data_IF_093247873078
#
_entry.id   IF_093247873078
#
_cell.length_a   1.000
_cell.length_b   1.000
_cell.length_c   1.000
_cell.angle_alpha   90.00
_cell.angle_beta   90.00
_cell.angle_gamma   90.00
#
_symmetry.space_group_name_H-M   'P 1'
#
loop_
_entity.id
_entity.type
_entity.pdbx_description
1 polymer ?
#
# COMPACT_ATOMS: atom_id res chain seq x y z
N UNK A 1 17.07 -0.58 18.60
CA UNK A 1 15.65 -0.98 18.14
C UNK A 1 15.72 -0.83 16.95
N UNK A 2 14.74 -1.96 16.27
CA UNK A 2 14.66 -1.86 14.43
C UNK A 2 15.13 -0.74 13.98
N UNK A 3 15.69 -0.64 13.02
CA UNK A 3 15.27 1.28 12.28
C UNK A 3 14.50 0.29 10.98
N UNK A 4 12.91 0.84 11.60
CA UNK A 4 11.24 0.51 10.78
C UNK A 4 11.44 2.09 9.85
N UNK A 5 12.48 2.07 9.21
CA UNK A 5 12.49 2.64 7.61
C UNK A 5 11.67 2.67 6.78
N UNK A 6 10.76 2.57 6.74
CA UNK A 6 9.09 2.85 6.21
C UNK A 6 9.52 3.93 4.59
N UNK A 7 9.70 3.06 3.40
CA UNK A 7 9.46 3.09 2.26
C UNK A 7 10.69 2.30 1.45
N UNK A 8 11.92 2.78 1.82
CA UNK A 8 13.09 1.60 0.88
C UNK A 8 13.16 0.26 1.53
N UNK A 9 12.61 0.14 2.32
CA UNK A 9 12.74 -1.70 3.01
C UNK A 9 11.85 -2.83 1.73
N UNK A 10 10.85 -2.38 0.96
CA UNK A 10 9.98 -3.16 0.49
C UNK A 10 10.56 -3.45 -1.39
N UNK A 11 11.54 -2.58 -1.77
CA UNK A 11 12.37 -3.26 -3.10
C UNK A 11 13.12 -4.65 -2.72
N UNK A 12 14.32 -4.03 -1.85
CA UNK A 12 15.61 -4.88 -1.24
C UNK A 12 14.44 -6.43 -0.54
N UNK A 13 13.54 -5.93 0.29
CA UNK A 13 12.86 -7.44 0.82
C UNK A 13 11.70 -8.39 0.10
N UNK A 14 11.29 -7.55 -1.18
CA UNK A 14 10.31 -8.20 -1.91
C UNK A 14 11.21 -9.02 -3.02
N UNK A 15 12.29 -8.25 -3.63
CA UNK A 15 13.37 -9.20 -4.25
C UNK A 15 14.34 -10.17 -3.55
N UNK A 16 14.52 -10.12 -2.31
CA UNK A 16 14.65 -11.12 -1.48
C UNK A 16 13.89 -12.37 -0.97
N UNK A 17 12.69 -12.10 -0.91
CA UNK A 17 11.92 -12.65 -0.92
C UNK A 17 11.43 -13.90 -2.20
N UNK A 18 11.52 -12.92 -3.68
CA UNK A 18 11.24 -13.67 -4.59
C UNK A 18 12.39 -14.51 -5.26
N UNK A 19 13.59 -14.55 -4.85
CA UNK A 19 14.73 -14.49 -4.72
C UNK A 19 14.81 -16.21 -4.06
N UNK A 20 14.51 -16.03 -2.96
CA UNK A 20 14.25 -17.03 -2.04
C UNK A 20 13.41 -18.32 -2.26
N UNK A 21 12.22 -17.81 -3.06
CA UNK A 21 11.33 -18.58 -3.68
C UNK A 21 11.90 -19.40 -4.86
N UNK A 22 12.94 -18.83 -5.73
CA UNK A 22 13.17 -19.86 -6.74
C UNK A 22 14.67 -20.80 -6.01
N UNK A 23 14.89 -20.22 -5.35
CA UNK A 23 16.16 -21.24 -4.44
C UNK A 23 15.98 -21.43 -3.12
N UNK A 24 14.98 -22.98 -3.30
CA UNK A 24 14.99 -23.45 -1.81
C UNK A 24 16.18 -23.91 -0.94
N UNK A 25 17.25 -23.90 -1.32
CA UNK A 25 18.41 -24.36 -0.26
C UNK A 25 19.12 -23.76 0.97
N UNK A 26 18.53 -22.39 1.06
CA UNK A 26 19.33 -21.95 2.11
C UNK A 26 18.04 -21.05 3.09
N UNK A 27 17.20 -21.95 3.95
CA UNK A 27 16.40 -21.58 4.52
C UNK A 27 16.80 -21.98 6.05
N UNK A 28 17.40 -21.04 6.91
CA UNK A 28 17.40 -21.31 8.51
C UNK A 28 16.38 -20.90 9.19
N UNK A 29 15.32 -21.43 9.52
CA UNK A 29 14.14 -21.27 10.54
C UNK A 29 14.29 -20.71 11.60
N UNK A 30 13.65 -19.12 11.30
CA UNK A 30 13.40 -18.57 12.97
C UNK A 30 11.98 -18.35 12.82
N UNK A 31 10.67 -18.98 13.61
CA UNK A 31 9.17 -18.73 12.93
C UNK A 31 8.97 -18.41 14.80
N UNK A 32 8.83 -18.02 15.61
CA UNK A 32 8.06 -17.65 16.46
C UNK A 32 6.61 -18.00 16.67
N UNK A 33 6.18 -19.35 17.34
CA UNK A 33 5.01 -19.87 17.06
C UNK A 33 4.46 -19.18 18.86
N UNK A 34 3.06 -18.53 18.41
CA UNK A 34 2.16 -18.48 19.26
C UNK A 34 1.18 -19.75 19.53
N UNK A 35 1.11 -21.01 19.56
CA UNK A 35 0.25 -21.85 19.67
C UNK A 35 -1.14 -21.59 20.26
N UNK A 36 -2.56 -22.29 20.19
CA UNK A 36 -3.18 -22.28 20.60
C UNK A 36 -3.94 -23.53 20.06
N UNK A 37 -3.85 -24.46 20.90
CA UNK A 37 -4.79 -26.36 20.84
C UNK A 37 -6.33 -25.93 21.04
N UNK A 38 -7.02 -26.32 20.35
CA UNK A 38 -7.55 -27.94 20.80
C UNK A 38 -8.51 -28.32 19.04
N UNK A 39 -8.40 -29.24 18.93
CA UNK A 39 -8.66 -30.26 19.14
C UNK A 39 -10.29 -30.91 19.09
N UNK A 40 -11.07 -31.84 17.98
CA UNK A 40 -10.63 -32.93 17.04
C UNK A 40 -11.63 -33.35 16.44
N UNK A 41 -11.78 -33.85 15.52
CA UNK A 41 -12.41 -35.28 14.87
C UNK A 41 -12.64 -35.55 13.48
N UNK A 42 -12.31 -36.23 12.68
CA UNK A 42 -12.38 -36.64 11.51
C UNK A 42 -13.22 -38.10 11.42
N UNK A 43 -14.20 -38.17 10.52
CA UNK A 43 -14.59 -39.64 9.75
C UNK A 43 -15.23 -38.87 8.45
N UNK A 44 -14.50 -39.32 7.32
CA UNK A 44 -14.27 -40.18 7.14
C UNK A 44 -15.07 -40.98 5.78
N UNK A 45 -14.89 -40.85 4.41
CA UNK A 45 -15.05 -42.04 3.30
C UNK A 45 -14.87 -41.37 1.85
N UNK A 46 -14.21 -42.06 1.32
CA UNK A 46 -13.11 -41.91 0.21
C UNK A 46 -14.77 -42.13 -0.92
N UNK A 47 -15.02 -41.25 -2.30
CA UNK A 47 -15.24 -41.99 -3.45
C UNK A 47 -14.42 -41.44 -4.14
N UNK A 48 -14.16 -42.28 -4.71
CA UNK A 48 -13.12 -42.24 -6.26
C UNK A 48 -13.85 -42.29 -7.30
N UNK A 49 -13.72 -40.99 -8.16
CA UNK A 49 -14.82 -40.64 -8.93
C UNK A 49 -13.26 -40.42 -10.20
N UNK A 50 -13.61 -40.92 -11.42
CA UNK A 50 -12.24 -40.59 -12.61
C UNK A 50 -12.09 -39.27 -12.92
N UNK A 51 -10.27 -39.06 -12.89
CA UNK A 51 -10.27 -37.52 -13.25
C UNK A 51 -9.85 -37.37 -15.35
N UNK A 52 -11.48 -36.50 -15.32
CA UNK A 52 -11.69 -36.12 -16.85
C UNK A 52 -10.78 -34.50 -16.44
N UNK A 53 -9.75 -34.85 -16.66
CA UNK A 53 -8.46 -33.35 -16.70
C UNK A 53 -8.54 -32.86 -17.79
N UNK A 54 -9.39 -31.92 -18.23
CA UNK A 54 -9.43 -31.33 -19.69
C UNK A 54 -7.88 -30.49 -19.52
N UNK A 55 -7.43 -30.35 -20.39
CA UNK A 55 -5.96 -29.80 -20.23
C UNK A 55 -7.03 -27.88 -20.68
N UNK A 56 -7.50 -27.72 -19.59
CA UNK A 56 -7.76 -25.52 -19.16
C UNK A 56 -5.99 -25.49 -19.43
N UNK A 57 -6.17 -24.83 -20.88
CA UNK A 57 -4.90 -24.30 -21.46
C UNK A 57 -5.29 -22.79 -20.87
N UNK A 58 -4.82 -22.35 -19.63
CA UNK A 58 -4.79 -21.30 -18.16
C UNK A 58 -5.16 -20.44 -19.33
N UNK A 59 -5.75 -19.75 -19.76
CA UNK A 59 -5.54 -18.37 -20.55
C UNK A 59 -4.23 -17.07 -19.61
N UNK A 60 -3.35 -17.29 -20.28
CA UNK A 60 -2.34 -16.21 -19.31
C UNK A 60 -2.98 -15.01 -20.28
N UNK A 61 -3.61 -14.50 -19.01
CA UNK A 61 -4.47 -13.21 -19.22
C UNK A 61 -3.31 -11.97 -19.34
N UNK A 62 -2.78 -12.13 -20.49
CA UNK A 62 -1.89 -10.38 -20.79
C UNK A 62 -2.66 -9.47 -19.97
N UNK A 63 -1.18 -8.62 -19.13
CA UNK A 63 -1.40 -7.88 -18.52
C UNK A 63 -1.73 -6.66 -19.82
N UNK A 64 -2.89 -5.56 -19.79
CA UNK A 64 -2.47 -4.57 -20.80
C UNK A 64 -0.96 -3.73 -20.55
N UNK A 65 -0.38 -3.16 -21.65
CA UNK A 65 1.13 -2.56 -21.88
C UNK A 65 1.42 -1.62 -20.92
N UNK A 66 0.20 -0.54 -20.34
CA UNK A 66 0.15 0.04 -20.08
C UNK A 66 1.34 1.64 -20.58
N UNK A 67 1.23 2.77 -19.92
CA UNK A 67 1.81 3.90 -20.39
C UNK A 67 3.16 3.75 -19.95
N UNK A 68 4.53 3.75 -20.12
CA UNK A 68 5.79 3.95 -19.37
C UNK A 68 5.70 5.35 -18.59
N UNK A 69 5.88 5.89 -17.35
CA UNK A 69 6.06 6.60 -16.81
C UNK A 69 7.42 8.08 -17.06
N UNK A 70 6.82 8.73 -17.97
CA UNK A 70 8.11 9.83 -18.41
C UNK A 70 8.45 10.90 -17.25
N UNK A 71 6.68 11.53 -17.12
CA UNK A 71 6.51 12.74 -16.87
C UNK A 71 5.71 12.54 -15.55
N UNK A 72 6.15 13.55 -14.45
CA UNK A 72 5.94 13.82 -13.01
C UNK A 72 5.54 15.33 -13.10
N UNK A 73 3.88 15.58 -12.85
CA UNK A 73 3.52 17.20 -13.14
C UNK A 73 3.85 17.58 -14.35
N UNK A 74 4.20 17.15 -15.38
CA UNK A 74 4.92 17.95 -16.84
C UNK A 74 5.87 17.95 -16.36
N UNK A 75 6.58 17.03 -15.98
CA UNK A 75 8.60 17.50 -15.48
C UNK A 75 8.49 16.39 -15.59
N UNK A 76 9.74 16.34 -16.84
CA UNK A 76 10.28 15.12 -17.27
C UNK A 76 11.18 14.26 -16.52
N UNK A 77 10.96 13.26 -16.53
CA UNK A 77 12.11 12.55 -15.37
C UNK A 77 13.07 11.42 -16.29
N UNK A 78 14.15 11.51 -16.08
CA UNK A 78 14.80 10.30 -16.79
C UNK A 78 14.45 8.69 -16.07
N UNK A 79 13.80 7.50 -16.59
CA UNK A 79 12.62 6.40 -16.11
C UNK A 79 14.19 5.91 -14.37
N UNK A 80 15.13 6.03 -14.62
CA UNK A 80 15.62 5.50 -13.01
C UNK A 80 16.02 6.36 -12.05
N UNK A 81 15.17 7.90 -12.01
CA UNK A 81 14.72 8.83 -11.04
C UNK A 81 13.56 8.83 -10.90
N UNK A 82 12.44 8.24 -11.59
CA UNK A 82 11.03 8.15 -11.14
C UNK A 82 10.48 7.23 -10.14
N UNK A 83 10.85 6.44 -9.95
CA UNK A 83 10.73 5.80 -8.69
C UNK A 83 10.99 6.67 -7.51
N UNK A 84 12.31 6.95 -7.25
CA UNK A 84 12.69 8.06 -6.31
C UNK A 84 12.10 9.41 -6.50
N UNK A 85 11.32 9.69 -7.42
CA UNK A 85 10.41 10.92 -7.61
C UNK A 85 9.25 10.85 -6.71
N UNK A 86 8.65 9.42 -6.91
CA UNK A 86 6.99 8.82 -6.55
C UNK A 86 7.45 9.40 -4.73
N UNK A 87 8.74 8.24 -4.46
CA UNK A 87 8.88 7.72 -3.38
C UNK A 87 8.70 9.29 -2.88
N UNK A 88 9.25 10.63 -3.04
CA UNK A 88 9.34 11.90 -2.45
C UNK A 88 8.41 12.37 -2.73
N UNK A 89 7.48 12.36 -3.37
CA UNK A 89 5.93 12.96 -3.24
C UNK A 89 5.17 12.05 -2.80
N UNK A 90 5.71 10.98 -1.93
CA UNK A 90 4.64 9.92 -1.34
C UNK A 90 4.96 10.48 0.22
N UNK A 91 5.76 10.62 0.53
CA UNK A 91 6.85 11.10 1.74
C UNK A 91 5.98 12.80 1.82
N UNK A 92 5.57 13.47 0.77
CA UNK A 92 5.16 14.83 1.04
C UNK A 92 3.72 14.65 1.23
N UNK A 93 3.18 13.80 0.38
CA UNK A 93 1.78 13.68 0.53
C UNK A 93 1.20 12.90 1.96
N UNK A 94 2.24 12.44 2.71
CA UNK A 94 1.55 11.83 3.78
C UNK A 94 2.19 12.82 5.25
N UNK A 95 3.32 13.56 4.70
CA UNK A 95 4.24 14.03 6.74
C UNK A 95 4.19 15.89 6.24
N UNK A 96 3.68 16.32 4.41
CA UNK A 96 3.56 17.91 4.28
C UNK A 96 3.17 18.71 5.49
N UNK A 97 1.70 18.11 6.03
CA UNK A 97 0.83 18.45 6.94
C UNK A 97 1.62 19.16 8.68
N UNK A 98 2.38 17.63 8.54
CA UNK A 98 3.01 17.79 9.98
C UNK A 98 4.94 18.73 9.26
N UNK A 99 4.83 18.87 8.55
CA UNK A 99 5.65 19.60 7.79
C UNK A 99 5.57 21.09 7.32
N UNK A 100 4.19 21.46 7.66
CA UNK A 100 3.57 22.47 7.03
C UNK A 100 3.84 23.16 5.84
N UNK A 101 4.01 22.24 4.80
CA UNK A 101 4.07 21.99 3.54
C UNK A 101 2.72 22.64 2.68
N UNK A 102 2.63 24.02 1.96
CA UNK A 102 1.68 24.32 1.01
C UNK A 102 1.37 23.32 0.00
N UNK A 103 -0.19 24.13 -0.46
CA UNK A 103 -0.36 23.22 -1.76
C UNK A 103 0.69 23.52 -2.95
N UNK A 104 0.91 22.86 -3.64
CA UNK A 104 1.97 23.20 -4.66
C UNK A 104 3.38 23.24 -4.61
N UNK A 105 3.47 23.25 -3.11
CA UNK A 105 5.08 23.57 -2.56
C UNK A 105 5.45 21.91 -2.97
N UNK A 106 4.57 20.93 -2.78
CA UNK A 106 5.92 19.73 -3.09
C UNK A 106 6.70 19.34 -4.86
N UNK A 107 5.39 19.84 -5.77
CA UNK A 107 5.54 20.03 -7.14
C UNK A 107 6.49 21.03 -7.50
N UNK A 108 6.51 22.26 -6.78
CA UNK A 108 7.99 23.22 -7.19
C UNK A 108 9.46 22.41 -6.20
N UNK A 109 9.20 22.11 -5.49
CA UNK A 109 10.42 21.32 -4.54
C UNK A 109 11.02 19.95 -5.73
N UNK A 110 10.06 19.13 -6.44
CA UNK A 110 10.23 18.66 -7.40
C UNK A 110 10.65 18.69 -8.83
N UNK A 111 10.52 20.09 -8.76
CA UNK A 111 10.54 20.94 -9.97
C UNK A 111 12.14 21.26 -10.17
N UNK A 112 12.33 22.07 -8.80
CA UNK A 112 13.72 22.76 -8.48
C UNK A 112 14.82 21.21 -8.67
N UNK A 113 14.46 20.11 -7.97
CA UNK A 113 15.35 19.25 -7.71
C UNK A 113 15.73 18.75 -9.30
N UNK A 114 14.79 18.61 -10.15
CA UNK A 114 15.48 18.41 -11.74
C UNK A 114 15.96 19.33 -12.46
N UNK A 115 15.27 20.72 -11.41
CA UNK A 115 16.27 22.11 -12.59
C UNK A 115 17.34 22.43 -12.37
N UNK A 116 18.54 22.75 -13.10
CA UNK A 116 19.68 23.01 -13.05
C UNK A 116 20.05 24.55 -12.77
N UNK A 117 18.55 25.04 -11.92
CA UNK A 117 18.43 26.93 -11.82
C UNK A 117 18.76 27.19 -10.11
N UNK A 118 18.00 27.85 -9.91
CA UNK A 118 18.00 28.71 -8.55
C UNK A 118 17.41 27.46 -7.59
N UNK A 119 17.92 27.00 -6.86
CA UNK A 119 17.35 25.99 -5.98
C UNK A 119 17.17 26.57 -4.55
N UNK A 120 15.95 27.84 -4.58
CA UNK A 120 16.27 28.31 -2.65
C UNK A 120 15.08 27.96 -2.62
N UNK A 121 13.92 27.55 -2.75
CA UNK A 121 13.07 26.42 -2.19
C UNK A 121 13.64 24.85 -1.61
N UNK A 122 14.13 24.34 -2.69
CA UNK A 122 14.79 23.17 -2.33
C UNK A 122 16.12 23.33 -1.34
N UNK A 123 16.90 24.54 -1.02
CA UNK A 123 17.55 24.68 0.11
C UNK A 123 17.05 24.88 0.81
N UNK A 124 15.92 25.82 1.17
CA UNK A 124 15.12 25.85 2.30
C UNK A 124 14.36 24.75 3.21
N UNK A 125 13.98 23.92 1.92
CA UNK A 125 13.46 22.58 2.62
C UNK A 125 14.65 21.81 2.99
N UNK A 126 15.37 21.23 2.52
CA UNK A 126 16.76 20.72 2.83
C UNK A 126 17.26 21.33 4.42
N UNK A 127 16.86 22.59 4.38
CA UNK A 127 17.47 23.40 6.21
C UNK A 127 16.72 22.90 6.79
N UNK A 128 15.14 23.20 6.49
CA UNK A 128 14.11 22.79 7.67
C UNK A 128 14.61 21.48 7.92
N UNK A 129 14.33 20.56 6.92
CA UNK A 129 14.62 19.03 7.23
C UNK A 129 15.84 18.75 7.94
N UNK A 130 17.10 19.31 8.26
CA UNK A 130 18.37 19.34 8.83
C UNK A 130 17.57 19.91 10.24
N UNK A 131 17.37 20.82 10.75
CA UNK A 131 16.72 21.56 11.64
C UNK A 131 15.91 20.69 12.42
N UNK A 132 14.96 19.85 11.67
CA UNK A 132 14.03 19.08 12.63
C UNK A 132 15.17 17.91 13.54
N UNK A 133 16.14 17.13 11.87
CA UNK A 133 17.23 15.84 12.72
C UNK A 133 17.50 16.12 14.09
N UNK A 134 18.45 17.45 13.69
CA UNK A 134 19.57 17.95 14.50
C UNK A 134 19.26 18.67 16.29
N UNK A 135 17.84 18.67 15.92
CA UNK A 135 16.95 19.30 17.21
C UNK A 135 18.24 20.95 17.25
N UNK A 136 18.19 21.29 16.16
CA UNK A 136 19.08 22.70 16.56
C UNK A 136 18.53 23.68 15.68
N UNK A 137 18.08 25.17 16.96
CA UNK A 137 17.79 26.17 16.01
C UNK A 137 18.78 26.55 14.99
N UNK A 138 18.89 26.22 13.77
CA UNK A 138 19.80 26.80 12.52
C UNK A 138 19.16 28.01 12.88
N UNK A 139 19.70 29.37 14.02
CA UNK A 139 19.66 30.59 14.17
C UNK A 139 20.91 31.37 12.57
N UNK A 140 21.09 30.83 11.53
CA UNK A 140 22.32 31.23 10.33
C UNK A 140 21.77 30.07 9.24
N UNK A 141 21.97 31.54 8.43
CA UNK A 141 21.58 30.92 6.53
C UNK A 141 22.54 30.05 6.23
N UNK A 142 23.62 29.32 6.77
CA UNK A 142 24.82 28.70 6.67
C UNK A 142 24.28 27.20 6.54
N UNK A 143 23.88 26.50 5.17
CA UNK A 143 23.78 24.97 5.23
C UNK A 143 24.55 24.49 6.20
N UNK A 144 23.85 23.19 6.74
CA UNK A 144 25.12 22.95 8.11
C UNK A 144 25.85 21.42 7.59
N UNK A 145 27.03 22.08 6.81
CA UNK A 145 27.46 20.81 6.29
C UNK A 145 28.47 19.71 6.95
N UNK A 146 29.06 20.03 7.77
CA UNK A 146 28.89 19.46 9.06
C UNK A 146 28.48 18.34 9.98
N UNK A 147 27.02 18.55 10.11
CA UNK A 147 25.94 17.91 11.11
C UNK A 147 25.68 16.92 10.06
N UNK A 148 25.52 17.33 8.32
CA UNK A 148 24.93 16.85 7.41
C UNK A 148 26.42 15.74 6.77
N UNK A 149 27.54 15.81 6.85
CA UNK A 149 28.72 14.83 6.50
C UNK A 149 28.85 13.88 7.40
N UNK A 150 28.68 14.49 8.99
CA UNK A 150 28.27 13.43 9.44
C UNK A 150 27.02 12.10 10.11
N UNK A 151 25.64 12.68 9.47
CA UNK A 151 24.30 11.75 9.12
C UNK A 151 25.15 11.19 7.58
N UNK A 152 25.76 11.33 6.91
CA UNK A 152 25.53 10.94 5.49
C UNK A 152 26.70 9.90 5.35
N UNK A 153 27.80 9.88 6.45
CA UNK A 153 28.80 9.11 6.97
C UNK A 153 28.11 7.82 7.62
N UNK A 154 26.87 8.04 8.87
CA UNK A 154 25.81 7.26 9.89
C UNK A 154 24.89 6.18 8.64
N UNK A 155 24.78 6.77 8.00
CA UNK A 155 23.66 6.13 7.07
C UNK A 155 24.29 5.13 5.97
N UNK A 156 25.79 4.44 5.97
CA UNK A 156 26.31 3.26 5.05
C UNK A 156 25.35 3.12 4.01
N UNK A 157 24.30 2.26 4.74
CA UNK A 157 23.21 1.42 3.89
C UNK A 157 22.56 2.16 2.66
N UNK A 158 22.73 3.68 2.20
CA UNK A 158 21.91 4.52 1.73
C UNK A 158 22.97 4.63 0.45
N UNK A 159 24.52 5.58 0.98
CA UNK A 159 25.25 6.27 0.44
C UNK A 159 26.44 5.85 0.01
N UNK A 160 26.89 4.40 -0.26
CA UNK A 160 27.56 4.00 -0.74
C UNK A 160 28.55 4.65 -2.05
N UNK A 161 30.15 5.48 -1.93
CA UNK A 161 30.30 6.46 -3.05
C UNK A 161 29.46 7.38 -3.18
N UNK A 162 29.11 7.96 -1.77
CA UNK A 162 27.81 9.31 -2.01
C UNK A 162 29.49 10.46 -2.13
N UNK A 163 29.41 11.65 -3.05
CA UNK A 163 30.35 12.75 -3.19
C UNK A 163 30.14 13.17 -1.74
N UNK A 164 31.20 13.77 -0.96
CA UNK A 164 31.84 14.40 0.26
C UNK A 164 31.77 15.54 -0.12
N UNK A 165 32.93 16.01 -1.03
CA UNK A 165 33.57 17.44 -1.48
C UNK A 165 32.86 18.32 -1.91
N UNK A 166 31.91 18.18 -2.10
CA UNK A 166 30.58 18.87 -2.72
C UNK A 166 29.88 19.98 -1.54
N UNK A 167 30.37 19.42 -0.13
CA UNK A 167 29.75 19.66 0.97
C UNK A 167 30.60 21.19 1.44
N UNK A 168 32.33 21.09 1.43
CA UNK A 168 33.31 22.02 0.86
C UNK A 168 32.83 23.45 0.13
N UNK A 169 32.40 22.99 -1.08
CA UNK A 169 31.73 23.78 -1.99
C UNK A 169 30.53 24.59 -1.43
N UNK A 170 29.49 23.69 -0.76
CA UNK A 170 28.54 24.42 -0.09
C UNK A 170 27.08 24.73 -1.29
N UNK A 171 26.70 25.70 -1.53
CA UNK A 171 25.75 25.66 -2.43
C UNK A 171 25.85 25.28 -3.63
N UNK A 172 27.33 25.57 -4.06
CA UNK A 172 27.70 25.47 -5.13
C UNK A 172 28.19 24.18 -5.81
N UNK A 173 28.88 23.40 -4.71
CA UNK A 173 29.05 22.08 -4.46
C UNK A 173 27.88 21.08 -4.65
N UNK A 174 26.68 21.50 -4.48
CA UNK A 174 25.44 21.07 -3.94
C UNK A 174 24.64 20.66 -5.68
N UNK A 175 24.75 21.98 -6.30
CA UNK A 175 24.24 22.27 -7.80
C UNK A 175 24.74 21.28 -8.57
N UNK A 176 26.05 21.06 -8.71
CA UNK A 176 26.96 20.27 -9.20
C UNK A 176 26.84 18.27 -9.59
N UNK A 177 25.72 18.58 -8.32
CA UNK A 177 25.53 16.72 -8.17
C UNK A 177 24.06 16.80 -9.44
N UNK A 178 24.55 15.28 -9.49
CA UNK A 178 23.55 14.54 -10.68
C UNK A 178 22.27 14.62 -9.61
N UNK A 179 21.09 14.28 -10.66
CA UNK A 179 20.27 14.55 -10.09
C UNK A 179 19.59 13.09 -9.13
N UNK A 180 19.98 11.87 -9.43
CA UNK A 180 19.86 10.57 -9.00
C UNK A 180 21.12 11.11 -7.77
N UNK A 181 22.06 11.45 -6.94
CA UNK A 181 22.71 11.91 -5.94
C UNK A 181 21.74 13.19 -5.31
N UNK A 182 21.32 13.74 -5.46
CA UNK A 182 20.17 15.00 -5.22
C UNK A 182 19.39 13.87 -4.60
N UNK A 183 18.30 13.24 -5.15
CA UNK A 183 17.21 12.28 -4.84
C UNK A 183 17.59 11.59 -3.51
N UNK A 184 18.50 10.79 -3.32
CA UNK A 184 19.37 10.04 -2.49
C UNK A 184 19.72 10.73 -1.27
N UNK A 185 19.74 12.13 -1.31
CA UNK A 185 20.26 12.39 -0.46
C UNK A 185 18.53 13.13 -0.02
N UNK A 186 17.91 14.06 -0.86
CA UNK A 186 16.87 13.93 -0.27
C UNK A 186 15.67 13.02 0.61
N UNK A 187 16.12 11.45 0.02
CA UNK A 187 15.52 10.59 0.56
C UNK A 187 16.28 9.93 1.81
N UNK A 188 17.09 10.07 1.92
CA UNK A 188 17.72 10.15 3.19
C UNK A 188 17.06 11.02 4.47
N UNK A 189 17.35 12.90 4.29
CA UNK A 189 16.67 13.54 5.03
C UNK A 189 15.54 12.94 5.31
N UNK A 190 14.36 12.66 4.39
CA UNK A 190 13.59 12.32 4.68
C UNK A 190 13.23 11.13 5.75
N UNK A 191 14.15 10.09 5.23
CA UNK A 191 13.90 8.94 6.23
C UNK A 191 14.17 9.39 7.70
N UNK A 192 15.24 9.94 7.59
CA UNK A 192 15.93 10.62 9.21
C UNK A 192 14.87 11.31 9.78
N UNK A 193 14.43 12.18 9.50
CA UNK A 193 13.20 12.86 10.00
C UNK A 193 12.14 12.20 10.20
N UNK A 194 11.92 11.17 9.69
CA UNK A 194 10.85 10.11 10.73
C UNK A 194 11.52 9.71 11.68
N UNK A 195 12.52 9.37 12.50
CA UNK A 195 12.73 9.27 13.28
C UNK A 195 12.90 10.36 14.65
N UNK A 196 12.12 11.75 14.14
CA UNK A 196 12.35 12.69 14.87
C UNK A 196 11.28 12.61 15.98
N UNK A 197 11.36 13.69 16.94
CA UNK A 197 10.04 13.49 17.58
C UNK A 197 9.03 14.01 17.44
N UNK A 198 8.96 15.11 16.45
CA UNK A 198 7.97 15.72 15.50
C UNK A 198 7.07 14.81 14.74
N UNK A 199 7.75 13.93 14.32
CA UNK A 199 7.05 13.22 13.28
C UNK A 199 6.63 11.63 14.19
N UNK A 200 7.39 10.79 14.70
CA UNK A 200 6.97 9.92 15.69
C UNK A 200 5.65 10.49 16.82
N UNK A 201 5.62 11.63 16.69
CA UNK A 201 4.27 12.16 17.32
C UNK A 201 3.09 11.94 16.10
N UNK A 202 3.45 12.53 15.06
CA UNK A 202 2.65 12.61 14.74
C UNK A 202 1.98 11.31 13.41
N UNK A 203 3.36 10.41 13.33
CA UNK A 203 2.42 9.29 12.99
C UNK A 203 1.27 8.44 14.07
N UNK A 204 2.22 8.57 15.53
CA UNK A 204 1.17 7.95 16.74
C UNK A 204 0.08 8.65 16.62
N UNK A 205 -0.83 9.88 16.54
CA UNK A 205 -1.58 10.36 16.50
C UNK A 205 -2.28 10.40 15.49
N UNK A 206 -1.94 10.43 14.05
CA UNK A 206 -2.66 9.63 12.70
C UNK A 206 -2.98 8.49 12.96
N UNK A 207 -2.07 6.94 13.44
CA UNK A 207 -2.46 6.05 13.97
C UNK A 207 -3.44 6.06 14.86
N UNK A 208 -3.70 6.45 15.66
CA UNK A 208 -4.95 6.36 17.10
C UNK A 208 -5.90 6.98 16.33
N UNK A 209 -6.24 8.29 15.54
CA UNK A 209 -7.54 8.73 14.38
C UNK A 209 -8.04 7.71 13.88
N UNK A 210 -6.84 6.94 12.82
CA UNK A 210 -7.36 5.80 12.02
C UNK A 210 -7.98 4.65 12.65
N UNK A 211 -7.65 3.96 13.74
CA UNK A 211 -7.77 3.07 14.66
C UNK A 211 -9.37 3.40 15.53
N UNK A 212 -9.41 4.73 15.64
CA UNK A 212 -10.83 5.10 16.05
C UNK A 212 -12.01 4.98 15.23
N UNK A 213 -11.71 5.62 13.92
CA UNK A 213 -12.69 5.61 12.91
C UNK A 213 -12.77 4.30 12.41
N UNK A 214 -11.97 3.04 12.27
CA UNK A 214 -12.20 2.60 12.07
C UNK A 214 -13.14 1.62 13.41
N UNK A 215 -12.92 1.62 14.49
CA UNK A 215 -13.77 1.11 15.49
C UNK A 215 -15.17 1.64 15.20
N UNK A 216 -14.97 2.85 14.99
CA UNK A 216 -16.64 3.88 14.82
C UNK A 216 -17.18 3.37 13.64
N UNK A 217 -16.80 3.24 12.11
CA UNK A 217 -16.95 2.48 10.88
C UNK A 217 -17.76 1.12 11.10
N UNK A 218 -16.88 -0.07 12.42
CA UNK A 218 -17.55 -1.09 12.14
C UNK A 218 -18.65 -1.26 13.31
N UNK A 219 -18.74 -0.14 14.11
CA UNK A 219 -19.77 -0.15 15.10
C UNK A 219 -21.08 -0.27 14.45
N UNK A 220 -20.96 1.04 12.83
CA UNK A 220 -21.70 1.53 12.28
C UNK A 220 -22.58 0.46 11.30
N UNK A 221 -21.90 -0.15 11.08
CA UNK A 221 -22.21 -1.51 10.12
C UNK A 221 -22.63 -2.34 10.91
N UNK A 222 -22.57 -2.80 12.58
CA UNK A 222 -23.21 -3.54 13.10
C UNK A 222 -24.45 -2.81 13.47
N UNK A 223 -24.66 -1.89 13.70
CA UNK A 223 -25.80 -1.52 14.48
C UNK A 223 -26.43 -1.00 13.14
N UNK A 224 -26.43 -1.04 11.26
CA UNK A 224 -26.94 -1.74 10.88
C UNK A 224 -27.52 -2.51 9.75
N UNK A 225 -26.61 -3.65 10.53
CA UNK A 225 -26.73 -4.38 10.09
C UNK A 225 -27.70 -5.63 11.13
N UNK A 226 -28.02 -4.88 12.11
CA UNK A 226 -28.87 -5.46 13.63
C UNK A 226 -30.33 -4.92 13.10
N UNK A 227 -30.23 -3.59 12.75
CA UNK A 227 -31.39 -2.68 11.82
C UNK A 227 -32.14 -3.82 10.79
N UNK A 228 -31.13 -4.21 9.75
CA UNK A 228 -31.80 -5.05 8.87
C UNK A 228 -32.43 -6.36 9.23
N UNK A 229 -31.16 -7.08 9.73
CA UNK A 229 -32.07 -7.54 10.86
C UNK A 229 -33.57 -8.17 11.72
N UNK A 230 -33.42 -6.73 12.29
CA UNK A 230 -34.99 -6.25 12.56
C UNK A 230 -36.13 -6.41 11.74
N UNK A 231 -35.89 -5.48 10.79
CA UNK A 231 -36.64 -4.95 9.88
C UNK A 231 -37.13 -6.39 9.08
N UNK A 232 -36.01 -7.28 8.37
CA UNK A 232 -36.63 -8.72 7.44
C UNK A 232 -37.20 -9.52 8.61
N UNK A 233 -37.06 -9.67 10.13
CA UNK A 233 -38.14 -9.90 11.01
C UNK A 233 -39.27 -9.68 11.33
N UNK A 234 -39.39 -8.27 11.14
CA UNK A 234 -40.86 -7.73 11.33
C UNK A 234 -41.58 -8.12 9.98
N UNK A 235 -40.77 -8.04 8.84
CA UNK A 235 -41.35 -8.27 7.66
C UNK A 235 -41.83 -9.46 7.75
N UNK A 236 -41.25 -10.95 7.36
CA UNK A 236 -41.36 -11.70 8.23
C UNK A 236 -43.07 -12.15 9.05
N UNK A 237 -42.94 -11.75 10.10
CA UNK A 237 -44.18 -11.83 11.01
C UNK A 237 -45.48 -11.10 10.56
N UNK A 238 -45.09 -10.07 9.64
CA UNK A 238 -46.36 -9.28 8.98
C UNK A 238 -46.68 -10.42 8.01
N UNK A 239 -46.18 -10.76 7.31
CA UNK A 239 -46.19 -12.14 5.87
C UNK A 239 -47.17 -13.40 6.63
N UNK A 240 -46.30 -13.60 7.77
CA UNK A 240 -47.13 -14.93 8.54
C UNK A 240 -48.46 -14.66 9.07
N UNK A 241 -48.95 -12.96 9.55
CA UNK A 241 -50.43 -13.00 9.54
C UNK A 241 -51.32 -12.68 8.57
N UNK A 242 -50.92 -12.64 7.39
CA UNK A 242 -51.79 -12.80 6.12
C UNK A 242 -52.06 -14.23 5.88
N UNK A 243 -50.87 -14.98 6.01
CA UNK A 243 -51.36 -16.97 5.44
C UNK A 243 -52.11 -17.34 6.36
N UNK A 244 -52.56 -17.11 7.67
CA UNK A 244 -53.98 -17.73 7.71
C UNK A 244 -54.62 -16.75 8.95
N UNK A 245 -56.01 -16.40 8.09
CA UNK A 245 -56.80 -16.22 8.93
C UNK A 245 -58.39 -16.17 8.35
N UNK A 246 -59.29 -17.18 8.02
CA UNK A 246 -60.45 -17.49 7.24
C UNK A 246 -61.70 -16.58 8.25
N UNK A 247 -60.95 -15.12 8.92
CA UNK A 247 -61.79 -14.35 9.86
C UNK A 247 -61.85 -12.79 10.09
N UNK A 248 -61.17 -12.31 8.83
CA UNK A 248 -60.45 -10.53 8.64
C UNK A 248 -60.32 -10.56 7.08
N UNK A 249 -61.13 -10.05 6.49
CA UNK A 249 -60.59 -9.60 5.28
C UNK A 249 -59.11 -8.85 4.87
N UNK A 250 -57.85 -9.34 4.10
CA UNK A 250 -56.92 -8.30 3.96
C UNK A 250 -57.55 -7.02 3.60
N UNK A 251 -56.93 -6.31 4.21
CA UNK A 251 -56.90 -4.41 3.75
C UNK A 251 -56.34 -4.11 2.52
N UNK A 252 -56.70 -3.19 2.14
CA UNK A 252 -55.70 -2.25 1.41
C UNK A 252 -54.66 -1.77 1.46
N UNK A 253 -54.99 -1.09 2.97
CA UNK A 253 -53.63 -0.79 3.68
C UNK A 253 -53.15 -1.79 4.49
N UNK A 254 -53.06 -3.09 4.96
CA UNK A 254 -52.42 -4.15 4.94
C UNK A 254 -51.48 -4.26 4.05
N UNK A 255 -51.79 -3.97 2.68
CA UNK A 255 -51.27 -4.34 1.71
C UNK A 255 -50.20 -2.85 1.59
N UNK A 256 -50.25 -1.85 1.72
CA UNK A 256 -49.44 -0.75 1.06
C UNK A 256 -48.40 -0.50 2.79
N UNK A 257 -48.53 -0.75 3.88
CA UNK A 257 -47.84 -1.12 4.98
C UNK A 257 -46.74 -1.93 5.00
N UNK A 258 -47.29 -3.36 4.12
CA UNK A 258 -45.91 -4.44 3.66
C UNK A 258 -44.96 -4.04 2.45
N UNK A 259 -45.92 -2.88 1.52
CA UNK A 259 -44.97 -2.42 0.35
C UNK A 259 -43.83 -1.38 0.98
N UNK A 260 -44.19 -0.47 2.14
CA UNK A 260 -43.24 0.20 2.31
C UNK A 260 -42.38 -0.21 3.62
N UNK A 261 -43.06 -1.41 4.37
CA UNK A 261 -42.01 -2.50 5.11
C UNK A 261 -40.63 -2.97 4.19
N UNK A 262 -41.28 -3.24 3.15
CA UNK A 262 -40.14 -3.91 2.43
C UNK A 262 -39.32 -3.26 1.47
N UNK A 263 -39.44 -1.52 1.37
CA UNK A 263 -38.88 -0.42 0.40
C UNK A 263 -38.14 -0.32 2.09
N UNK A 264 -38.44 -0.03 3.17
CA UNK A 264 -37.53 0.19 4.12
C UNK A 264 -36.09 -0.71 4.69
N UNK A 265 -36.55 -2.44 4.44
CA UNK A 265 -35.39 -3.07 4.12
C UNK A 265 -34.46 -3.10 3.15
N UNK A 266 -35.15 -2.92 1.85
CA UNK A 266 -33.95 -2.70 0.87
C UNK A 266 -33.11 -1.37 0.75
N UNK A 267 -33.99 -0.43 1.37
CA UNK A 267 -33.05 1.14 1.66
C UNK A 267 -32.15 0.33 2.56
N UNK A 268 -31.70 -0.38 3.70
CA UNK A 268 -31.24 -0.30 4.96
C UNK A 268 -30.49 -1.65 4.25
N UNK A 269 -30.47 -2.23 3.44
CA UNK A 269 -29.80 -3.65 2.60
C UNK A 269 -28.69 -2.44 1.81
N UNK A 270 -29.32 -1.39 0.94
CA UNK A 270 -28.74 -0.82 0.40
C UNK A 270 -27.63 0.42 1.26
N UNK A 271 -27.56 0.80 2.15
CA UNK A 271 -27.04 1.93 2.76
C UNK A 271 -26.01 1.12 3.87
N UNK A 272 -26.17 -0.21 4.63
CA UNK A 272 -25.66 -1.76 4.63
C UNK A 272 -24.17 -2.04 3.67
N UNK A 273 -24.79 -2.19 2.73
CA UNK A 273 -24.11 -2.33 1.24
C UNK A 273 -23.03 -0.75 1.15
N UNK A 274 -23.38 0.24 0.80
CA UNK A 274 -22.69 1.30 0.98
C UNK A 274 -21.48 1.43 2.09
N UNK A 275 -22.21 1.40 3.35
CA UNK A 275 -21.31 1.05 4.70
C UNK A 275 -19.92 0.41 4.44
N UNK A 276 -20.41 -1.07 4.23
CA UNK A 276 -19.13 -1.72 3.98
C UNK A 276 -17.91 -1.50 2.84
N UNK A 277 -18.64 -0.83 1.53
CA UNK A 277 -18.12 -0.37 0.58
C UNK A 277 -16.71 0.58 0.91
N UNK A 278 -17.53 1.77 2.15
CA UNK A 278 -16.17 2.52 2.17
C UNK A 278 -15.48 1.98 3.39
N UNK A 279 -16.04 1.21 4.71
CA UNK A 279 -14.95 0.85 5.41
C UNK A 279 -13.91 -0.17 4.60
N UNK A 280 -13.64 -0.53 3.47
CA UNK A 280 -13.12 -1.37 2.94
C UNK A 280 -12.26 -0.83 2.15
N UNK A 281 -12.20 0.77 1.93
CA UNK A 281 -11.73 1.66 1.39
C UNK A 281 -10.88 2.30 2.48
N UNK A 282 -11.40 2.43 4.02
CA UNK A 282 -10.59 3.43 5.17
C UNK A 282 -9.96 1.74 5.79
N UNK A 283 -9.48 0.47 5.13
CA UNK A 283 -8.97 -0.32 5.69
C UNK A 283 -8.03 -0.92 4.99
N UNK A 284 -7.14 0.37 4.28
CA UNK A 284 -6.36 0.46 2.89
C UNK A 284 -5.16 0.85 3.96
N UNK A 285 -4.91 1.14 5.32
CA UNK A 285 -3.88 1.12 6.41
C UNK A 285 -3.85 2.70 6.79
N UNK A 286 -3.12 3.61 8.04
CA UNK A 286 -3.19 4.84 8.16
C UNK A 286 -1.87 5.12 7.21
N UNK A 287 -2.36 6.39 6.34
CA UNK A 287 -1.51 7.08 5.16
C UNK A 287 -0.07 7.37 5.95
N UNK A 288 0.07 7.30 7.61
CA UNK A 288 0.88 7.53 8.09
C UNK A 288 1.94 6.33 8.52
N UNK A 289 0.87 5.22 7.88
CA UNK A 289 1.94 3.90 7.94
C UNK A 289 2.58 3.45 6.51
N UNK A 290 3.63 2.84 6.70
CA UNK A 290 3.67 2.10 5.35
C UNK A 290 2.68 1.66 4.50
N UNK A 291 2.85 2.54 3.35
CA UNK A 291 1.97 1.95 2.46
C UNK A 291 2.65 0.57 1.80
N UNK A 292 1.32 0.23 1.38
CA UNK A 292 1.19 -1.16 0.90
C UNK A 292 0.62 -1.16 -0.34
N UNK A 293 2.00 -2.12 -1.36
CA UNK A 293 1.45 -1.95 -2.83
C UNK A 293 -0.24 -3.08 -2.76
N UNK A 294 -1.12 -2.51 -3.97
CA UNK A 294 -2.07 -3.39 -4.31
C UNK A 294 -1.75 -5.03 -4.05
N UNK A 295 -1.02 -5.00 -5.16
CA UNK A 295 -0.66 -6.87 -5.34
C UNK A 295 1.07 -6.94 -5.50
N UNK A 296 1.50 -7.91 -5.03
CA UNK A 296 2.98 -8.31 -5.68
C UNK A 296 2.93 -9.18 -6.81
N UNK A 297 3.36 -9.59 -7.33
CA UNK A 297 3.31 -10.96 -8.45
C UNK A 297 4.99 -11.77 -8.19
N UNK A 298 5.40 -12.50 -8.24
CA UNK A 298 6.02 -13.20 -8.02
C UNK A 298 7.37 -13.35 -9.54
N UNK A 299 6.98 -12.47 -10.17
CA UNK A 299 8.10 -12.08 -11.26
C UNK A 299 8.21 -10.57 -11.38
N UNK A 300 8.32 -9.89 -10.25
CA UNK A 300 8.89 -8.85 -9.62
C UNK A 300 8.15 -7.15 -9.90
N UNK A 301 6.85 -7.83 -10.51
CA UNK A 301 5.77 -7.24 -10.72
C UNK A 301 4.84 -6.78 -9.77
N UNK A 302 5.25 -5.28 -8.93
CA UNK A 302 4.48 -4.72 -7.99
C UNK A 302 3.34 -3.57 -8.30
N UNK A 303 2.12 -4.01 -8.31
CA UNK A 303 0.69 -3.01 -8.46
C UNK A 303 0.82 -2.04 -6.96
N UNK A 304 1.14 -0.36 -7.54
CA UNK A 304 0.39 0.62 -6.59
C UNK A 304 -0.69 1.37 -7.02
N UNK A 305 -1.38 1.51 -5.96
CA UNK A 305 -3.04 1.81 -5.97
C UNK A 305 -2.67 3.35 -4.89
N UNK A 306 -2.45 4.45 -5.95
CA UNK A 306 -1.84 6.05 -5.65
C UNK A 306 -3.34 6.58 -5.55
N UNK A 307 -3.91 6.74 -4.43
CA UNK A 307 -4.84 7.82 -4.65
C UNK A 307 -4.48 9.24 -4.57
N UNK A 308 -4.78 10.19 -5.20
CA UNK A 308 -4.78 11.70 -4.72
C UNK A 308 -6.33 12.14 -4.16
N UNK A 309 -5.95 12.84 -3.48
CA UNK A 309 -7.20 13.62 -2.63
C UNK A 309 -8.56 13.40 -2.56
N UNK A 310 -8.68 13.52 -4.57
CA UNK A 310 -10.23 13.38 -4.89
C UNK A 310 -10.41 13.32 -6.42
N UNK A 311 -9.31 12.41 -7.04
CA UNK A 311 -8.78 12.10 -8.05
C UNK A 311 -9.16 10.31 -8.40
N UNK A 312 -9.46 9.85 -9.52
CA UNK A 312 -9.31 8.20 -9.85
C UNK A 312 -8.61 7.92 -9.46
N UNK A 313 -8.54 6.93 -8.79
CA UNK A 313 -7.32 5.94 -8.21
C UNK A 313 -6.23 5.72 -9.52
N UNK A 314 -4.80 6.08 -9.58
CA UNK A 314 -4.18 5.87 -10.43
C UNK A 314 -3.73 4.56 -9.87
N UNK A 315 -3.54 3.57 -11.05
CA UNK A 315 -3.11 2.63 -10.87
C UNK A 315 -1.59 2.41 -11.31
N UNK A 316 -0.01 2.10 -10.83
CA UNK A 316 0.95 2.16 -11.08
C UNK A 316 1.50 0.76 -11.48
N UNK A 317 2.48 0.38 -12.01
CA UNK A 317 3.25 -1.17 -12.04
C UNK A 317 4.72 -0.72 -12.30
N UNK A 318 5.47 -0.84 -10.94
CA UNK A 318 6.73 -1.15 -11.14
C UNK A 318 7.01 -2.12 -11.43
N UNK A 319 7.91 -2.43 -12.48
CA UNK A 319 8.77 -3.66 -12.89
C UNK A 319 10.28 -3.83 -12.43
N UNK A 320 10.08 -4.49 -11.70
CA UNK A 320 11.90 -4.93 -11.31
C UNK A 320 12.31 -6.08 -11.93
N UNK A 321 12.79 -5.75 -12.94
CA UNK A 321 14.16 -6.90 -13.54
C UNK A 321 14.68 -7.57 -12.35
N UNK A 322 14.20 -8.68 -12.27
CA UNK A 322 15.60 -9.58 -11.29
C UNK A 322 16.43 -10.51 -12.51
N UNK A 323 17.70 -9.65 -12.46
CA UNK A 323 18.79 -10.08 -12.99
C UNK A 323 19.76 -10.89 -12.48
N UNK A 324 20.42 -12.15 -13.11
CA UNK A 324 21.19 -12.83 -12.51
C UNK A 324 22.04 -12.46 -11.55
N UNK A 325 22.78 -12.89 -10.87
CA UNK A 325 23.33 -12.80 -9.39
C UNK A 325 24.28 -12.00 -9.54
N UNK A 326 25.33 -11.45 -10.71
CA UNK A 326 26.17 -10.53 -11.34
C UNK A 326 25.78 -9.05 -11.47
N UNK A 327 24.06 -8.62 -11.15
CA UNK A 327 24.16 -7.47 -11.65
C UNK A 327 24.18 -6.30 -9.73
N UNK A 328 24.87 -5.38 -10.33
CA UNK A 328 25.07 -4.43 -9.45
C UNK A 328 23.79 -3.63 -8.64
N UNK A 329 22.53 -3.63 -9.79
CA UNK A 329 21.63 -2.80 -9.07
C UNK A 329 20.36 -3.19 -10.08
N UNK A 330 19.24 -4.19 -9.74
CA UNK A 330 17.83 -4.47 -10.66
C UNK A 330 17.32 -2.87 -11.28
N UNK A 331 17.43 -3.59 -13.20
CA UNK A 331 16.78 -2.31 -13.65
C UNK A 331 15.26 -2.57 -13.32
N UNK A 332 14.73 -1.24 -12.82
CA UNK A 332 13.35 -0.44 -12.48
C UNK A 332 12.75 0.12 -13.33
N UNK A 333 11.30 -0.21 -13.72
CA UNK A 333 10.68 0.75 -14.89
C UNK A 333 9.34 0.33 -14.04
N UNK A 334 8.52 2.08 -14.20
CA UNK A 334 7.32 2.35 -13.89
C UNK A 334 6.77 2.70 -15.07
N UNK A 335 5.56 2.29 -15.21
CA UNK A 335 4.03 2.45 -16.01
C UNK A 335 2.87 2.65 -15.65
N UNK A 336 2.31 3.22 -16.07
CA UNK A 336 0.95 4.11 -15.37
C UNK A 336 -0.10 3.61 -16.58
N UNK A 337 -1.60 2.98 -15.46
CA UNK A 337 -2.48 2.56 -16.17
C UNK A 337 -3.68 3.31 -16.44
N UNK A 338 -4.37 3.72 -17.25
CA UNK A 338 -5.41 4.67 -17.82
C UNK A 338 -6.52 3.81 -17.01
N UNK A 339 -7.58 4.91 -16.72
CA UNK A 339 -9.04 4.33 -16.38
C UNK A 339 -9.81 3.02 -17.26
N UNK A 340 -9.08 3.18 -18.39
CA UNK A 340 -9.95 2.48 -19.49
C UNK A 340 -8.83 1.10 -19.01
N UNK A 341 -7.89 0.71 -18.62
CA UNK A 341 -7.07 -0.80 -18.25
C UNK A 341 -7.17 -0.86 -17.29
N UNK A 342 -7.99 -0.24 -16.42
CA UNK A 342 -8.73 -0.75 -14.99
C UNK A 342 -8.97 -1.77 -14.72
N UNK A 343 -10.05 -2.23 -15.40
CA UNK A 343 -10.72 -3.49 -15.07
C UNK A 343 -10.25 -4.72 -15.28
N UNK A 344 -8.92 -4.82 -16.94
CA UNK A 344 -8.44 -5.56 -17.28
C UNK A 344 -6.93 -5.92 -16.11
N UNK A 345 -6.36 -4.83 -15.35
CA UNK A 345 -5.64 -4.75 -14.57
C UNK A 345 -6.20 -5.83 -13.15
N UNK A 346 -7.21 -5.25 -12.50
CA UNK A 346 -8.08 -4.99 -11.39
C UNK A 346 -8.89 -7.21 -11.75
N UNK A 347 -9.06 -7.72 -13.02
CA UNK A 347 -8.96 -8.85 -13.62
C UNK A 347 -7.87 -9.78 -13.90
N UNK A 348 -6.60 -9.35 -13.63
CA UNK A 348 -5.27 -9.65 -13.79
C UNK A 348 -4.87 -10.10 -12.36
N UNK A 349 -4.90 -8.94 -11.72
CA UNK A 349 -4.70 -8.65 -10.07
C UNK A 349 -5.58 -10.14 -9.44
N UNK A 350 -6.71 -10.26 -9.66
CA UNK A 350 -7.74 -11.07 -8.99
C UNK A 350 -7.54 -12.40 -9.28
N UNK A 351 -6.98 -12.92 -10.80
CA UNK A 351 -6.70 -14.16 -11.08
C UNK A 351 -5.54 -14.69 -10.62
N UNK A 352 -4.15 -13.74 -10.67
CA UNK A 352 -2.93 -14.18 -9.69
C UNK A 352 -2.78 -14.44 -8.47
N UNK A 353 -3.79 -13.59 -7.60
CA UNK A 353 -3.60 -13.19 -6.91
C UNK A 353 -5.10 -14.92 -5.88
N UNK A 354 -5.77 -15.20 -6.92
CA UNK A 354 -6.52 -16.48 -6.95
C UNK A 354 -5.41 -18.11 -7.33
N UNK A 355 -4.44 -18.59 -8.22
CA UNK A 355 -3.35 -18.84 -8.12
C UNK A 355 -2.09 -19.22 -7.17
N UNK A 356 -2.07 -17.86 -6.76
CA UNK A 356 -0.94 -17.74 -5.64
C UNK A 356 -2.02 -18.56 -3.91
N UNK A 357 -2.78 -18.17 -4.42
CA UNK A 357 -3.70 -18.80 -2.68
C UNK A 357 -3.80 -20.15 -3.16
N UNK A 358 -4.84 -21.06 -3.75
CA UNK A 358 -4.28 -22.46 -4.62
C UNK A 358 -3.19 -23.12 -4.62
N UNK A 359 -1.72 -22.50 -4.40
CA UNK A 359 -0.38 -22.82 -4.74
C UNK A 359 -0.19 -23.03 -3.20
N UNK A 360 -0.55 -22.06 -2.69
CA UNK A 360 -0.32 -21.97 -0.90
C UNK A 360 -0.87 -23.06 -0.34
N UNK A 361 -2.51 -23.40 -0.90
CA UNK A 361 -3.02 -24.15 -0.03
C UNK A 361 -2.65 -26.27 -0.88
N UNK A 362 -2.04 -26.18 -1.75
CA UNK A 362 -1.29 -27.64 -2.25
C UNK A 362 -0.23 -27.56 -1.81
N UNK A 363 0.65 -25.84 -0.93
CA UNK A 363 1.96 -26.94 -0.72
C UNK A 363 1.86 -27.12 1.01
N UNK A 364 0.25 -26.35 1.75
CA UNK A 364 0.39 -27.18 2.90
C UNK A 364 0.09 -28.64 3.09
N UNK A 365 -0.73 -29.28 2.23
CA UNK A 365 -0.57 -30.49 1.67
C UNK A 365 0.25 -31.73 1.66
N UNK A 366 1.26 -31.03 0.59
CA UNK A 366 2.33 -31.61 0.47
C UNK A 366 3.58 -32.16 2.03
N UNK A 367 3.50 -30.78 2.48
CA UNK A 367 4.14 -30.61 3.75
C UNK A 367 3.32 -31.46 4.75
N UNK A 368 2.25 -31.91 5.01
CA UNK A 368 1.89 -32.91 5.69
C UNK A 368 1.47 -34.35 4.95
N UNK A 369 1.90 -34.59 4.07
CA UNK A 369 2.20 -36.05 3.09
C UNK A 369 3.43 -36.24 3.77
N UNK A 370 4.29 -35.73 3.43
CA UNK A 370 6.05 -35.51 3.74
C UNK A 370 6.50 -35.98 5.24
N UNK A 371 6.04 -36.37 6.33
CA UNK A 371 6.12 -36.60 7.59
C UNK A 371 5.72 -37.86 8.11
N UNK A 372 5.29 -38.58 6.92
CA UNK A 372 5.24 -40.45 7.59
C UNK A 372 6.05 -40.91 6.35
N UNK A 373 7.37 -40.51 6.74
CA UNK A 373 8.56 -42.07 6.11
C UNK A 373 9.99 -41.83 7.19
N UNK A 374 9.80 -42.23 8.25
CA UNK A 374 10.95 -42.90 8.53
C UNK A 374 10.51 -43.96 10.19
#
# INVERSE_FOLDING_TARGET
MPRNVVICQLTMLAVKKASKALNPSEATFEEELEVCNNGGDNVGAMCQGEVQRFPTIEEELLLPPGMELKQIFGIELPSKDVGDALQLLQFFRVFGKALDLKEGEPEAILKELVSKGHNSLLIEFHSRLLSLILNSCLGSPSFPTKDLEKLIMESHLILDDFPLDWLQEGITGYSKLDLSKKFKLMILLCDETLNTEKLRRYIKDENSRYAKGVKEAKLKIAATKEKVKCLEQKLRNEKAKVVPSTVSPFTMDDHDALIKLRTEVDEAQADMFRLKSTNKKEKLGCDATRINPEFVDNNGMIFWNLQHDNDEPVILLQDIKIEDETATSPEESWSVYSPAEKDEVDKYISLRTKRLNSRKDSHLLVSESSSQDF
#
